data_IF_667308343273
#
_entry.id   IF_667308343273
#
_cell.length_a   1.000
_cell.length_b   1.000
_cell.length_c   1.000
_cell.angle_alpha   90.00
_cell.angle_beta   90.00
_cell.angle_gamma   90.00
#
_symmetry.space_group_name_H-M   'P 1'
#
loop_
_entity.id
_entity.type
_entity.pdbx_description
1 polymer ?
#
# COMPACT_ATOMS: atom_id res chain seq x y z
N UNK A 1 64.97 -29.54 1.09
CA UNK A 1 64.38 -28.69 2.13
C UNK A 1 62.79 -28.91 1.76
N UNK A 2 62.50 -28.90 2.50
CA UNK A 2 60.66 -29.19 2.75
C UNK A 2 60.77 -27.52 3.41
N UNK A 3 58.96 -26.60 3.56
CA UNK A 3 58.08 -26.18 3.67
C UNK A 3 57.34 -25.73 2.98
N UNK A 4 56.16 -26.27 3.23
CA UNK A 4 54.76 -26.79 3.50
C UNK A 4 53.81 -25.11 3.09
N UNK A 5 52.45 -25.63 2.27
CA UNK A 5 51.47 -24.30 2.43
C UNK A 5 50.60 -24.99 3.69
N UNK A 6 49.58 -24.29 4.22
CA UNK A 6 48.59 -24.50 4.46
C UNK A 6 47.36 -23.60 3.84
N UNK A 7 46.31 -23.85 3.51
CA UNK A 7 45.31 -24.67 3.77
C UNK A 7 43.85 -23.71 4.34
N UNK A 8 43.14 -24.03 3.65
CA UNK A 8 41.14 -23.51 3.77
C UNK A 8 40.52 -23.65 5.34
N UNK A 9 39.70 -22.46 5.19
CA UNK A 9 38.54 -22.26 5.82
C UNK A 9 38.46 -22.76 7.31
N UNK A 10 37.08 -22.40 7.91
CA UNK A 10 35.81 -21.61 7.17
C UNK A 10 35.33 -20.80 8.78
N UNK A 11 34.18 -20.22 8.24
CA UNK A 11 33.23 -19.19 9.11
C UNK A 11 33.19 -19.76 10.58
N UNK A 12 32.50 -18.76 11.70
CA UNK A 12 31.80 -18.85 12.75
C UNK A 12 30.60 -18.70 12.88
N UNK A 13 29.75 -19.99 13.07
CA UNK A 13 28.29 -19.66 13.63
C UNK A 13 27.93 -20.24 15.01
N UNK A 14 27.88 -19.01 15.77
CA UNK A 14 26.98 -19.74 16.92
C UNK A 14 26.55 -18.79 18.30
N UNK A 15 25.40 -19.20 18.33
CA UNK A 15 24.74 -18.33 19.51
C UNK A 15 24.72 -19.37 20.75
N UNK A 16 23.94 -18.96 22.08
CA UNK A 16 23.32 -17.77 22.23
C UNK A 16 23.89 -17.55 23.74
N UNK A 17 23.53 -16.75 24.18
CA UNK A 17 23.59 -16.00 25.75
C UNK A 17 22.49 -15.93 26.39
N UNK A 18 21.85 -16.81 27.27
CA UNK A 18 21.42 -17.45 28.40
C UNK A 18 21.71 -16.81 29.32
N UNK A 19 20.62 -15.63 30.27
CA UNK A 19 20.89 -15.42 31.54
C UNK A 19 19.76 -15.31 31.92
N UNK A 20 19.75 -16.49 33.32
CA UNK A 20 18.72 -16.83 34.18
C UNK A 20 19.06 -16.25 35.11
N UNK A 21 17.75 -15.75 36.42
CA UNK A 21 18.01 -15.67 37.65
C UNK A 21 18.78 -16.14 38.58
N UNK A 22 19.11 -15.84 39.86
CA UNK A 22 18.82 -17.01 41.31
C UNK A 22 17.68 -16.54 41.98
N UNK A 23 17.40 -17.33 43.13
CA UNK A 23 17.66 -18.60 43.54
C UNK A 23 16.98 -18.82 45.10
N UNK A 24 16.90 -20.04 45.05
CA UNK A 24 16.57 -20.72 46.37
C UNK A 24 14.62 -20.58 47.51
N UNK A 25 14.65 -22.23 47.66
CA UNK A 25 13.93 -22.21 48.56
C UNK A 25 13.09 -23.31 48.15
N UNK A 26 13.33 -24.26 49.79
CA UNK A 26 13.20 -25.63 49.32
C UNK A 26 11.91 -26.84 49.39
N UNK A 27 12.29 -27.71 48.97
CA UNK A 27 11.10 -29.23 48.63
C UNK A 27 11.01 -29.77 49.98
N UNK A 28 9.74 -29.85 50.79
CA UNK A 28 9.57 -30.97 51.43
C UNK A 28 7.97 -31.20 51.61
N UNK A 29 6.92 -32.24 50.85
CA UNK A 29 6.44 -33.10 51.28
C UNK A 29 5.43 -33.44 51.74
N UNK A 30 4.69 -34.30 51.17
CA UNK A 30 3.53 -34.97 51.74
C UNK A 30 1.92 -34.68 51.80
N UNK A 31 0.91 -35.28 50.89
CA UNK A 31 -0.68 -35.71 50.79
C UNK A 31 -1.32 -34.88 51.75
N UNK A 32 -2.36 -34.47 51.72
CA UNK A 32 -3.47 -34.65 51.74
C UNK A 32 -4.90 -34.37 51.12
N UNK A 33 -5.54 -35.69 50.51
CA UNK A 33 -6.86 -35.23 50.03
C UNK A 33 -7.73 -33.96 50.82
N UNK A 34 -8.62 -33.03 50.20
CA UNK A 34 -9.89 -32.59 50.78
C UNK A 34 -10.81 -32.30 50.11
N UNK A 35 -11.73 -33.10 48.95
CA UNK A 35 -12.94 -32.90 48.56
C UNK A 35 -13.76 -31.43 49.07
N UNK A 36 -13.91 -30.35 48.31
CA UNK A 36 -14.60 -29.55 48.35
C UNK A 36 -15.95 -29.19 47.34
N UNK A 37 -16.91 -29.33 46.69
CA UNK A 37 -17.73 -29.29 45.72
C UNK A 37 -18.28 -27.75 46.05
N UNK A 38 -17.91 -26.98 44.86
CA UNK A 38 -19.00 -25.79 44.58
C UNK A 38 -19.22 -26.04 43.73
N UNK A 39 -20.52 -26.43 43.74
CA UNK A 39 -21.64 -26.16 43.02
C UNK A 39 -21.94 -24.56 42.26
N UNK A 40 -21.34 -24.43 41.10
CA UNK A 40 -22.00 -23.01 40.55
C UNK A 40 -23.16 -23.14 40.14
N UNK A 41 -24.12 -22.59 39.74
CA UNK A 41 -25.36 -22.76 39.77
C UNK A 41 -25.12 -22.45 38.33
N UNK A 42 -26.23 -23.53 37.02
CA UNK A 42 -26.05 -22.71 36.17
C UNK A 42 -26.95 -21.18 35.88
N UNK A 43 -26.12 -20.35 35.28
CA UNK A 43 -26.61 -19.08 34.21
C UNK A 43 -27.36 -19.66 33.37
N UNK A 44 -28.48 -19.77 33.19
CA UNK A 44 -29.10 -19.69 31.80
C UNK A 44 -28.04 -18.73 30.57
N UNK A 45 -27.43 -19.28 29.89
CA UNK A 45 -26.53 -18.55 28.51
C UNK A 45 -27.58 -17.71 27.98
N UNK A 46 -28.20 -16.32 27.75
CA UNK A 46 -28.70 -15.47 27.45
C UNK A 46 -28.05 -15.88 26.07
N UNK A 47 -28.60 -15.61 24.84
CA UNK A 47 -28.19 -15.75 23.58
C UNK A 47 -27.66 -14.39 22.96
N UNK A 48 -26.04 -13.64 22.87
CA UNK A 48 -25.81 -12.75 22.96
C UNK A 48 -26.46 -12.71 21.37
N UNK A 49 -27.45 -11.69 21.40
CA UNK A 49 -27.71 -11.01 20.12
C UNK A 49 -26.67 -10.85 19.40
N UNK A 50 -26.31 -11.01 17.94
CA UNK A 50 -25.11 -10.46 17.49
C UNK A 50 -25.57 -9.63 17.43
N UNK A 51 -24.23 -8.39 17.90
CA UNK A 51 -24.31 -6.65 17.77
C UNK A 51 -24.22 -6.71 16.26
N UNK A 52 -24.66 -5.95 15.65
CA UNK A 52 -25.05 -5.43 14.22
C UNK A 52 -23.90 -5.51 13.97
N UNK A 53 -22.96 -5.97 13.16
CA UNK A 53 -21.69 -5.74 12.93
C UNK A 53 -21.55 -4.41 11.62
N UNK A 54 -21.11 -3.66 12.72
CA UNK A 54 -21.17 -2.29 12.01
C UNK A 54 -20.25 -2.30 10.49
N UNK A 55 -19.95 -2.96 9.86
CA UNK A 55 -19.89 -3.37 8.40
C UNK A 55 -21.16 -2.16 7.96
N UNK A 56 -21.43 -0.93 8.55
CA UNK A 56 -21.51 -0.11 7.20
C UNK A 56 -21.12 0.18 6.23
N UNK A 57 -22.17 0.29 5.36
CA UNK A 57 -22.12 0.32 3.57
C UNK A 57 -20.82 1.54 3.66
N UNK A 58 -19.71 1.22 3.60
CA UNK A 58 -18.76 2.14 2.97
C UNK A 58 -18.95 2.20 1.47
N UNK A 59 -19.55 3.13 1.07
CA UNK A 59 -19.81 3.30 -0.05
C UNK A 59 -18.33 3.78 -0.62
N UNK A 60 -17.65 2.84 -0.96
CA UNK A 60 -16.34 3.07 -1.88
C UNK A 60 -16.38 3.61 -3.28
N UNK A 61 -16.39 4.97 -3.37
CA UNK A 61 -16.31 5.06 -4.71
C UNK A 61 -15.33 4.65 -5.56
N UNK A 62 -16.29 4.00 -7.23
CA UNK A 62 -15.63 3.45 -7.66
C UNK A 62 -16.54 2.59 -8.57
N UNK A 63 -15.64 1.86 -9.62
CA UNK A 63 -14.20 1.54 -9.74
C UNK A 63 -13.90 2.82 -10.87
N UNK A 64 -12.89 2.97 -10.38
CA UNK A 64 -12.16 4.74 -11.35
C UNK A 64 -11.03 3.83 -12.29
N UNK A 65 -10.94 3.91 -13.40
CA UNK A 65 -9.86 3.23 -14.39
C UNK A 65 -8.84 4.42 -14.53
N UNK A 66 -7.58 3.99 -14.15
CA UNK A 66 -6.55 5.21 -14.04
C UNK A 66 -5.73 4.38 -15.07
N UNK A 67 -5.06 5.55 -15.50
CA UNK A 67 -3.76 5.48 -16.79
C UNK A 67 -3.44 6.51 -16.58
N UNK A 68 -1.67 6.29 -16.53
CA UNK A 68 -0.28 7.45 -16.86
C UNK A 68 0.85 7.80 -17.68
N UNK A 69 1.06 8.80 -17.74
CA UNK A 69 1.71 9.13 -19.13
C UNK A 69 2.64 9.28 -18.10
N UNK A 70 3.83 8.61 -18.50
CA UNK A 70 4.94 8.59 -17.58
C UNK A 70 6.41 8.10 -18.38
N UNK A 71 7.06 8.56 -18.61
CA UNK A 71 8.75 8.21 -19.57
C UNK A 71 9.25 7.25 -18.59
N UNK A 72 8.67 6.74 -17.84
CA UNK A 72 9.47 5.63 -16.56
C UNK A 72 8.63 5.20 -15.97
N UNK A 73 8.28 3.69 -17.13
CA UNK A 73 6.49 2.67 -16.20
C UNK A 73 6.72 2.30 -15.06
N UNK A 74 8.39 2.03 -15.00
CA UNK A 74 8.22 1.24 -13.27
C UNK A 74 8.18 2.13 -11.92
N UNK A 75 8.59 3.57 -12.56
CA UNK A 75 7.99 4.52 -11.26
C UNK A 75 6.98 4.89 -11.20
N UNK A 76 5.97 4.85 -12.76
CA UNK A 76 4.39 4.74 -12.25
C UNK A 76 4.21 3.94 -11.39
N UNK A 77 4.42 2.46 -11.84
CA UNK A 77 3.73 1.41 -11.07
C UNK A 77 4.12 1.95 -9.57
N UNK A 78 4.92 2.14 -9.04
CA UNK A 78 5.38 2.35 -7.66
C UNK A 78 4.52 3.57 -7.05
N UNK A 79 4.83 4.78 -7.81
CA UNK A 79 3.52 5.91 -7.29
C UNK A 79 2.24 5.45 -7.04
N UNK A 80 2.25 4.90 -8.61
CA UNK A 80 0.01 4.49 -8.34
C UNK A 80 0.15 3.78 -7.39
N UNK A 81 0.89 2.45 -7.19
CA UNK A 81 0.89 1.46 -6.02
C UNK A 81 0.49 1.75 -4.54
N UNK A 82 1.37 2.98 -4.48
CA UNK A 82 1.12 3.71 -3.37
C UNK A 82 -0.10 4.71 -2.86
N UNK A 83 -0.70 4.87 -4.05
CA UNK A 83 -2.02 5.69 -4.27
C UNK A 83 -2.96 5.53 -3.85
N UNK A 84 -2.97 4.05 -4.77
CA UNK A 84 -4.36 3.26 -4.68
C UNK A 84 -4.10 2.95 -3.31
N UNK A 85 -3.26 2.13 -2.86
CA UNK A 85 -2.86 1.49 -1.32
C UNK A 85 -3.58 2.33 -0.32
N UNK A 86 -3.28 4.04 -0.36
CA UNK A 86 -3.36 4.82 0.81
C UNK A 86 -5.06 5.54 0.28
N UNK A 87 -5.83 5.64 -0.72
CA UNK A 87 -7.01 5.86 -0.97
C UNK A 87 -8.01 4.75 -1.20
N UNK A 88 -7.42 3.25 -0.80
CA UNK A 88 -8.07 2.20 -0.96
C UNK A 88 -9.59 2.19 -0.08
N UNK A 89 -9.43 2.67 0.82
CA UNK A 89 -10.70 2.14 2.19
C UNK A 89 -11.73 3.14 1.42
N UNK A 90 -11.80 4.80 1.01
CA UNK A 90 -12.32 5.21 -0.02
C UNK A 90 -12.89 5.06 -1.35
N UNK A 91 -11.81 4.91 -2.09
CA UNK A 91 -12.28 4.92 -3.51
C UNK A 91 -11.49 3.70 -4.23
N UNK A 92 -12.20 2.25 -5.08
CA UNK A 92 -11.85 2.06 -5.93
C UNK A 92 -11.00 2.23 -6.99
N UNK A 93 -9.51 2.15 -7.61
CA UNK A 93 -8.93 2.04 -8.25
C UNK A 93 -8.38 1.41 -9.35
N UNK A 94 -8.70 1.38 -10.23
CA UNK A 94 -8.48 0.22 -11.43
C UNK A 94 -6.85 1.17 -11.99
N UNK A 95 -5.45 0.69 -11.22
CA UNK A 95 -4.45 1.04 -12.77
C UNK A 95 -4.75 -0.02 -14.05
N UNK A 96 -4.84 0.77 -15.12
CA UNK A 96 -4.57 -0.22 -16.67
C UNK A 96 -3.09 0.15 -17.02
N UNK A 97 -2.97 1.17 -17.77
CA UNK A 97 -1.83 1.19 -18.55
C UNK A 97 -1.20 2.24 -18.43
N UNK A 98 0.34 2.62 -18.41
CA UNK A 98 1.01 3.71 -19.01
C UNK A 98 1.69 4.20 -20.50
N UNK A 99 1.46 5.33 -20.57
CA UNK A 99 2.27 5.56 -22.25
C UNK A 99 3.71 6.43 -21.50
N UNK A 100 4.35 6.11 -22.17
CA UNK A 100 5.49 6.58 -22.09
C UNK A 100 5.83 7.96 -23.05
N UNK A 101 5.52 8.27 -23.86
CA UNK A 101 5.27 9.13 -25.28
C UNK A 101 4.17 9.97 -25.24
N UNK A 102 3.81 10.82 -25.50
CA UNK A 102 2.98 11.90 -25.60
C UNK A 102 2.21 11.41 -26.98
N UNK A 103 2.82 10.73 -27.93
CA UNK A 103 1.59 10.31 -29.22
C UNK A 103 0.61 9.37 -28.66
N UNK A 104 1.56 8.60 -27.85
CA UNK A 104 0.78 7.33 -27.09
C UNK A 104 -0.63 7.36 -26.63
N UNK A 105 -0.58 8.92 -25.97
CA UNK A 105 -1.95 9.14 -25.30
C UNK A 105 -2.94 8.91 -25.90
N UNK A 106 -3.54 9.58 -27.74
CA UNK A 106 -4.47 9.31 -28.19
C UNK A 106 -5.27 7.87 -28.12
N UNK A 107 -3.79 7.01 -28.44
CA UNK A 107 -4.43 5.60 -28.72
C UNK A 107 -4.72 4.62 -27.57
N UNK A 108 -3.90 5.20 -26.39
CA UNK A 108 -4.35 4.48 -24.97
C UNK A 108 -5.42 4.87 -24.59
N UNK A 109 -5.93 6.36 -24.54
CA UNK A 109 -7.25 6.56 -24.10
C UNK A 109 -8.34 5.88 -24.73
N UNK A 110 -8.24 5.94 -26.52
CA UNK A 110 -9.22 5.38 -27.04
C UNK A 110 -9.44 3.85 -27.02
N UNK A 111 -8.05 3.00 -26.43
CA UNK A 111 -8.36 1.85 -26.24
C UNK A 111 -8.83 1.49 -24.71
N UNK A 112 -8.42 2.11 -23.76
CA UNK A 112 -8.54 2.01 -22.39
C UNK A 112 -9.87 2.64 -21.91
N UNK A 113 -10.76 3.60 -22.69
CA UNK A 113 -11.51 4.27 -22.51
C UNK A 113 -10.97 4.83 -20.58
N UNK A 114 -10.03 5.27 -20.38
CA UNK A 114 -9.93 5.70 -18.51
C UNK A 114 -10.55 6.86 -18.19
N UNK A 115 -10.92 6.93 -16.74
CA UNK A 115 -11.99 7.77 -16.29
C UNK A 115 -10.48 8.90 -15.53
N UNK A 116 -9.94 8.32 -15.61
CA UNK A 116 -8.85 9.20 -14.72
C UNK A 116 -7.43 8.99 -15.46
N UNK A 117 -6.53 10.40 -16.02
CA UNK A 117 -5.46 9.83 -16.67
C UNK A 117 -4.52 11.20 -15.82
N UNK A 118 -3.14 10.85 -15.36
CA UNK A 118 -2.11 11.33 -14.85
C UNK A 118 -1.29 11.94 -15.56
N UNK A 119 -0.56 12.77 -15.34
CA UNK A 119 0.74 13.04 -16.38
C UNK A 119 1.89 13.18 -15.13
N UNK A 120 3.19 12.66 -15.09
CA UNK A 120 3.86 12.49 -14.44
C UNK A 120 4.74 14.20 -14.73
N UNK A 121 5.39 13.81 -13.13
CA UNK A 121 6.34 15.23 -13.21
C UNK A 121 7.60 15.92 -13.80
N UNK A 122 7.58 14.91 -14.75
CA UNK A 122 8.98 14.63 -16.00
C UNK A 122 8.47 15.42 -17.00
N UNK A 123 7.37 15.65 -17.36
CA UNK A 123 6.81 16.40 -18.34
C UNK A 123 6.82 18.16 -18.36
N UNK A 124 7.01 19.09 -19.72
CA UNK A 124 7.00 20.59 -19.46
C UNK A 124 5.75 20.78 -18.90
N UNK A 125 5.55 21.86 -18.48
CA UNK A 125 4.16 22.27 -18.51
C UNK A 125 3.10 22.03 -19.71
N UNK A 126 3.85 22.41 -20.69
CA UNK A 126 3.32 22.41 -21.75
C UNK A 126 3.14 21.34 -22.72
N UNK A 127 4.12 20.33 -22.33
CA UNK A 127 3.72 18.33 -22.65
C UNK A 127 3.05 18.40 -21.85
N UNK A 128 2.62 18.86 -20.83
CA UNK A 128 1.69 18.28 -19.49
C UNK A 128 -0.03 19.12 -20.66
N UNK A 129 -0.27 19.98 -20.59
CA UNK A 129 -1.25 20.73 -21.04
C UNK A 129 -1.43 19.81 -22.67
N UNK A 130 -0.45 19.89 -23.18
CA UNK A 130 -1.21 19.29 -24.59
C UNK A 130 -1.13 17.71 -24.29
N UNK A 131 -1.05 16.94 -23.80
CA UNK A 131 -1.04 15.70 -23.01
C UNK A 131 -2.55 15.85 -22.53
N UNK A 132 -2.99 16.81 -21.57
CA UNK A 132 -4.00 16.75 -21.24
C UNK A 132 -4.94 16.94 -22.03
N UNK A 133 -4.73 17.96 -23.17
CA UNK A 133 -5.30 18.42 -24.59
C UNK A 133 -6.36 17.10 -25.05
N UNK A 134 -5.21 16.63 -25.44
CA UNK A 134 -5.54 15.04 -26.11
C UNK A 134 -6.38 14.27 -25.54
N UNK A 135 -6.16 13.95 -23.98
CA UNK A 135 -6.83 13.42 -23.20
C UNK A 135 -8.76 13.45 -23.17
N UNK A 136 -8.96 15.10 -23.17
CA UNK A 136 -9.81 15.54 -23.32
C UNK A 136 -10.78 15.39 -24.18
N UNK A 137 -9.82 15.85 -25.33
CA UNK A 137 -10.69 15.69 -27.16
C UNK A 137 -10.51 14.32 -27.46
N UNK A 138 -10.22 13.10 -26.94
CA UNK A 138 -10.03 11.90 -27.35
C UNK A 138 -11.55 11.55 -26.32
N UNK A 139 -11.43 11.37 -24.91
CA UNK A 139 -12.56 10.94 -24.41
C UNK A 139 -13.44 11.98 -23.51
N UNK A 140 -14.31 12.92 -23.92
CA UNK A 140 -15.40 13.83 -22.96
C UNK A 140 -15.76 13.09 -21.56
N UNK A 141 -15.15 14.22 -20.64
CA UNK A 141 -15.49 14.06 -19.06
C UNK A 141 -14.69 13.23 -18.51
N UNK A 142 -13.29 13.28 -18.69
CA UNK A 142 -11.85 12.22 -18.92
C UNK A 142 -11.48 13.28 -17.64
N UNK A 143 -11.38 13.18 -16.40
CA UNK A 143 -10.77 13.51 -15.05
C UNK A 143 -8.87 13.86 -15.44
N UNK A 144 -8.72 14.84 -15.98
CA UNK A 144 -6.69 14.83 -15.71
C UNK A 144 -6.09 15.40 -14.87
N UNK A 145 -5.27 15.31 -14.14
CA UNK A 145 -4.56 15.93 -13.54
C UNK A 145 -2.77 15.54 -13.94
N UNK A 146 -2.36 16.61 -13.80
CA UNK A 146 -0.75 16.74 -13.98
C UNK A 146 -0.02 17.10 -12.53
N UNK A 147 1.23 16.25 -12.52
CA UNK A 147 1.30 16.83 -11.38
C UNK A 147 2.80 18.15 -11.70
N UNK A 148 2.82 18.51 -10.68
CA UNK A 148 3.61 19.79 -11.01
C UNK A 148 5.21 19.31 -10.92
N UNK A 149 5.75 20.12 -12.15
CA UNK A 149 7.25 19.97 -12.87
C UNK A 149 7.99 19.94 -11.64
N UNK A 150 9.20 18.76 -11.67
CA UNK A 150 10.12 18.92 -10.83
C UNK A 150 9.40 18.89 -9.40
N UNK A 151 8.88 18.62 -8.99
CA UNK A 151 7.94 17.72 -7.19
C UNK A 151 8.71 17.25 -6.68
N UNK A 152 8.70 15.83 -7.93
CA UNK A 152 9.92 14.72 -7.51
C UNK A 152 11.16 15.26 -6.92
N UNK A 153 11.66 15.53 -7.65
CA UNK A 153 13.53 16.29 -7.84
C UNK A 153 13.19 17.22 -6.23
N UNK A 154 12.63 17.83 -5.80
CA UNK A 154 12.64 19.27 -5.12
C UNK A 154 11.84 18.20 -3.34
N UNK A 155 11.20 17.48 -3.99
CA UNK A 155 10.86 16.99 -2.62
C UNK A 155 10.54 15.45 -2.09
N UNK A 156 10.79 14.77 -3.27
CA UNK A 156 10.82 13.17 -3.37
C UNK A 156 9.38 12.89 -4.17
N UNK A 157 9.79 11.20 -3.99
CA UNK A 157 8.13 10.44 -4.00
C UNK A 157 6.92 11.02 -3.32
N UNK A 158 7.38 10.60 -1.87
CA UNK A 158 6.42 10.40 -1.13
C UNK A 158 5.71 12.13 -1.24
N UNK A 159 6.48 13.35 -1.52
CA UNK A 159 4.87 14.52 -2.11
C UNK A 159 4.50 14.63 -2.79
N UNK A 160 4.46 13.46 -3.75
CA UNK A 160 3.79 13.24 -5.04
C UNK A 160 2.84 12.58 -4.73
N UNK A 161 3.11 11.66 -4.22
CA UNK A 161 1.85 10.90 -3.56
C UNK A 161 0.93 11.60 -2.83
N UNK A 162 1.00 12.61 -1.22
CA UNK A 162 0.69 13.57 -0.88
C UNK A 162 -0.58 14.14 -1.54
N UNK A 163 0.55 15.03 -2.79
CA UNK A 163 -0.61 15.71 -3.53
C UNK A 163 -1.29 15.04 -4.48
N UNK A 164 -1.19 13.98 -4.87
CA UNK A 164 -1.92 13.39 -5.71
C UNK A 164 -3.24 12.86 -4.62
N UNK A 165 -2.85 12.22 -3.45
CA UNK A 165 -4.61 12.09 -2.16
C UNK A 165 -4.76 13.11 -1.91
N UNK A 166 -4.16 14.51 -2.07
CA UNK A 166 -5.04 16.04 -1.44
C UNK A 166 -5.24 16.02 -2.74
N UNK A 167 -5.52 16.11 -3.95
CA UNK A 167 -5.88 16.20 -5.10
C UNK A 167 -7.12 15.41 -5.62
N UNK A 168 -7.05 14.06 -5.09
CA UNK A 168 -7.80 13.09 -5.74
C UNK A 168 -9.47 13.45 -5.37
N UNK A 169 -10.32 13.52 -4.02
CA UNK A 169 -11.52 13.86 -3.66
C UNK A 169 -11.89 15.41 -5.10
N UNK A 170 -10.95 16.05 -5.08
CA UNK A 170 -11.43 17.69 -5.89
C UNK A 170 -11.54 17.20 -7.24
N UNK A 171 -11.18 16.14 -7.65
CA UNK A 171 -10.74 15.54 -9.10
C UNK A 171 -11.81 14.12 -9.49
N UNK A 172 -12.44 13.45 -8.48
CA UNK A 172 -13.29 12.64 -8.75
C UNK A 172 -14.88 12.82 -7.63
N UNK A 173 -14.59 13.75 -6.88
CA UNK A 173 -16.29 13.93 -6.23
C UNK A 173 -16.72 14.80 -7.25
N UNK A 174 -16.59 15.97 -8.32
CA UNK A 174 -16.86 16.58 -8.87
C UNK A 174 -17.99 16.07 -10.12
#
# INVERSE_FOLDING_TARGET
MSIIHPAINPCPHTQPSKTAPPENIPRTSLLLLILIPHQYPHTPHRPLSPSPDYHSDVSIFGPYKLVTVNKVPARAKILIGRVVEDVKEDYTIEYVKNAERLEDVKAMVEEQQPDVLFVASMWTTEEANEIQSIAKSTKPGIKTMAIPHGLQVEKGPDAVVEFLKKQWPGLVDN
#
